data_IF_013612161059
#
_entry.id   IF_013612161059
#
_cell.length_a   1.000
_cell.length_b   1.000
_cell.length_c   1.000
_cell.angle_alpha   90.00
_cell.angle_beta   90.00
_cell.angle_gamma   90.00
#
_symmetry.space_group_name_H-M   'P 1'
#
loop_
_entity.id
_entity.type
_entity.pdbx_description
1 polymer ?
#
# COMPACT_ATOMS: atom_id res chain seq x y z
N UNK A 1 2.30 10.46 -40.19
CA UNK A 1 2.51 11.70 -40.13
C UNK A 1 3.88 12.39 -38.98
N UNK A 2 4.52 10.58 -38.79
CA UNK A 2 5.22 10.72 -37.80
C UNK A 2 7.03 10.59 -38.40
N UNK A 3 7.42 10.81 -39.82
CA UNK A 3 8.77 10.43 -39.91
C UNK A 3 9.74 11.63 -39.59
N UNK A 4 9.38 13.14 -39.22
CA UNK A 4 10.18 14.20 -38.74
C UNK A 4 10.16 14.00 -37.93
N UNK A 5 9.20 13.39 -36.84
CA UNK A 5 9.28 13.34 -35.03
C UNK A 5 10.42 12.63 -34.88
N UNK A 6 10.19 11.31 -35.67
CA UNK A 6 11.48 10.17 -35.37
C UNK A 6 12.64 11.30 -35.34
N UNK A 7 12.78 11.62 -36.56
CA UNK A 7 14.22 11.87 -36.60
C UNK A 7 14.70 13.03 -36.05
N UNK A 8 13.97 14.03 -35.68
CA UNK A 8 14.35 14.77 -34.65
C UNK A 8 14.24 14.39 -33.37
N UNK A 9 13.83 13.33 -32.80
CA UNK A 9 14.19 12.58 -31.61
C UNK A 9 15.53 11.80 -31.69
N UNK A 10 15.83 11.37 -32.59
CA UNK A 10 16.93 10.70 -33.32
C UNK A 10 18.45 11.66 -33.87
N UNK A 11 17.98 12.85 -33.46
CA UNK A 11 18.66 13.97 -33.59
C UNK A 11 19.19 14.87 -32.35
N UNK A 12 18.36 14.12 -31.47
CA UNK A 12 18.04 14.45 -29.74
C UNK A 12 17.51 16.30 -29.60
N UNK A 13 16.92 16.56 -30.77
CA UNK A 13 16.52 18.23 -30.60
C UNK A 13 15.99 18.08 -29.32
N UNK A 14 15.15 17.31 -29.14
CA UNK A 14 14.23 17.62 -28.01
C UNK A 14 14.68 17.80 -26.60
N UNK A 15 15.77 17.08 -26.31
CA UNK A 15 17.17 17.36 -25.69
C UNK A 15 17.25 18.16 -25.40
N UNK A 16 17.91 18.77 -26.42
CA UNK A 16 18.29 20.24 -26.60
C UNK A 16 17.53 21.38 -26.14
N UNK A 17 16.20 21.21 -26.48
CA UNK A 17 15.35 22.09 -26.39
C UNK A 17 14.76 22.08 -24.93
N UNK A 18 14.70 21.08 -24.51
CA UNK A 18 14.12 20.70 -22.76
C UNK A 18 15.19 21.30 -21.99
N UNK A 19 17.00 21.13 -22.17
CA UNK A 19 18.24 21.69 -21.79
C UNK A 19 18.29 23.62 -21.88
N UNK A 20 17.44 24.04 -22.72
CA UNK A 20 17.30 24.89 -23.03
C UNK A 20 16.03 25.62 -22.49
N UNK A 21 15.11 24.98 -21.60
CA UNK A 21 14.39 25.41 -20.68
C UNK A 21 13.02 26.09 -21.33
N UNK A 22 12.68 25.65 -22.86
CA UNK A 22 11.73 25.53 -23.50
C UNK A 22 10.64 25.08 -22.95
N UNK A 23 9.03 26.26 -23.06
CA UNK A 23 8.25 25.97 -22.56
C UNK A 23 7.19 24.56 -23.56
N UNK A 24 6.43 23.96 -23.17
CA UNK A 24 5.19 23.64 -23.81
C UNK A 24 4.48 25.04 -24.65
N UNK A 25 4.34 24.85 -26.09
CA UNK A 25 3.88 25.94 -27.01
C UNK A 25 5.27 26.63 -28.09
N UNK A 26 6.14 26.30 -27.16
CA UNK A 26 7.54 27.40 -27.98
C UNK A 26 7.28 26.88 -29.25
N UNK A 27 7.35 27.65 -30.30
CA UNK A 27 7.29 27.78 -31.49
C UNK A 27 8.82 27.19 -31.99
N UNK A 28 9.08 26.18 -32.77
CA UNK A 28 10.28 25.63 -33.35
C UNK A 28 10.15 26.25 -35.09
N UNK A 29 11.26 26.94 -35.15
CA UNK A 29 11.38 27.43 -36.58
C UNK A 29 12.78 26.28 -37.11
N UNK A 30 12.63 25.46 -37.95
CA UNK A 30 13.94 24.53 -38.78
C UNK A 30 14.20 25.43 -40.09
N UNK A 31 15.14 25.29 -40.44
CA UNK A 31 16.07 25.63 -41.84
C UNK A 31 16.09 27.06 -42.01
N UNK A 32 16.94 27.91 -43.12
CA UNK A 32 16.63 29.12 -43.94
C UNK A 32 16.05 29.23 -45.24
N UNK A 33 14.73 29.97 -44.87
CA UNK A 33 14.29 30.13 -46.10
C UNK A 33 12.65 29.20 -45.94
N UNK A 34 12.58 28.42 -46.85
CA UNK A 34 11.07 27.97 -46.78
C UNK A 34 11.38 26.90 -45.29
N UNK A 35 10.81 27.39 -44.21
CA UNK A 35 10.96 27.09 -42.76
C UNK A 35 10.02 26.50 -43.00
N UNK A 36 9.93 25.20 -41.25
CA UNK A 36 9.32 24.86 -41.06
C UNK A 36 9.03 25.04 -39.86
N UNK A 37 7.86 25.49 -39.73
CA UNK A 37 7.15 26.13 -38.56
C UNK A 37 6.42 25.08 -37.25
N UNK A 38 6.74 24.91 -36.17
CA UNK A 38 5.59 23.94 -35.66
C UNK A 38 5.35 24.48 -34.13
N UNK A 39 4.48 23.98 -33.54
CA UNK A 39 4.77 24.09 -31.89
C UNK A 39 5.23 22.76 -30.92
N UNK A 40 5.95 23.38 -30.51
CA UNK A 40 7.03 21.84 -29.88
C UNK A 40 6.06 21.51 -28.37
N UNK A 41 5.96 20.06 -27.84
CA UNK A 41 4.99 19.91 -26.98
C UNK A 41 6.27 18.88 -26.44
N UNK A 42 6.62 18.96 -25.54
CA UNK A 42 7.34 17.74 -24.37
C UNK A 42 6.91 16.28 -24.53
N UNK A 43 7.46 15.56 -25.20
CA UNK A 43 6.61 14.34 -24.90
C UNK A 43 7.67 13.92 -23.39
N UNK A 44 6.95 14.21 -22.71
CA UNK A 44 7.23 13.88 -20.99
C UNK A 44 7.31 12.41 -21.24
N UNK A 45 8.22 11.60 -21.03
CA UNK A 45 8.81 10.26 -21.14
C UNK A 45 8.70 10.15 -19.60
N UNK A 46 7.46 10.25 -19.39
CA UNK A 46 7.00 10.11 -18.06
C UNK A 46 6.94 8.45 -17.31
N UNK A 47 7.96 7.78 -18.12
CA UNK A 47 8.56 6.11 -17.83
C UNK A 47 9.80 6.07 -16.93
N UNK A 48 10.78 7.31 -16.33
CA UNK A 48 11.85 6.62 -15.65
C UNK A 48 11.76 7.04 -14.27
N UNK A 49 10.90 8.12 -14.03
CA UNK A 49 10.25 7.82 -12.37
C UNK A 49 8.98 6.95 -11.55
N UNK A 50 7.59 6.51 -12.90
CA UNK A 50 6.74 5.60 -12.54
C UNK A 50 7.24 4.32 -12.82
N UNK A 51 8.14 3.79 -12.23
CA UNK A 51 8.66 2.91 -11.67
C UNK A 51 8.11 2.76 -10.37
N UNK A 52 6.81 3.02 -9.76
CA UNK A 52 6.82 2.68 -8.48
C UNK A 52 6.33 1.39 -8.50
N UNK A 53 7.43 0.61 -8.73
CA UNK A 53 7.46 -1.20 -8.41
C UNK A 53 8.78 -1.04 -9.02
N UNK A 54 10.14 -2.10 -7.70
CA UNK A 54 11.01 -2.18 -7.91
C UNK A 54 10.73 -3.62 -8.81
N UNK A 55 11.58 -3.57 -9.71
CA UNK A 55 12.31 -5.03 -10.56
C UNK A 55 12.10 -5.98 -9.86
N UNK A 56 10.66 -7.11 -10.09
CA UNK A 56 11.06 -7.89 -9.00
C UNK A 56 9.56 -8.52 -8.40
N UNK A 57 8.93 -7.00 -8.44
CA UNK A 57 7.25 -7.22 -8.34
C UNK A 57 6.65 -7.37 -8.83
N UNK A 58 6.16 -8.79 -9.00
CA UNK A 58 5.12 -9.20 -10.21
C UNK A 58 3.69 -8.61 -9.04
N UNK A 59 3.00 -7.99 -9.67
CA UNK A 59 1.59 -7.75 -9.09
C UNK A 59 0.41 -9.40 -9.24
N UNK A 60 0.84 -9.97 -9.56
CA UNK A 60 0.64 -11.59 -9.49
C UNK A 60 0.56 -11.69 -7.97
N UNK A 61 1.55 -11.80 -7.59
CA UNK A 61 2.05 -12.34 -6.00
C UNK A 61 1.36 -11.32 -4.82
N UNK A 62 0.60 -10.34 -5.24
CA UNK A 62 0.20 -9.05 -4.52
C UNK A 62 -0.57 -9.92 -3.37
N UNK A 63 -0.14 -10.07 -2.27
CA UNK A 63 -1.24 -10.42 -1.18
C UNK A 63 -2.84 -10.22 -1.33
N UNK A 64 -3.67 -11.39 -1.31
CA UNK A 64 -5.13 -11.04 -1.64
C UNK A 64 -5.71 -10.37 -0.19
N UNK A 65 -5.93 -9.52 -0.18
CA UNK A 65 -6.71 -8.81 0.80
C UNK A 65 -8.36 -9.15 1.51
N UNK A 66 -8.87 -9.78 0.80
CA UNK A 66 -9.85 -10.72 1.05
C UNK A 66 -9.31 -12.31 1.93
N UNK A 67 -10.11 -11.82 3.08
CA UNK A 67 -10.12 -12.75 4.40
C UNK A 67 -10.34 -14.23 4.04
N UNK A 68 -9.57 -15.04 4.48
CA UNK A 68 -9.59 -16.54 4.19
C UNK A 68 -10.26 -17.06 4.81
N UNK A 69 -11.12 -18.90 4.54
CA UNK A 69 -11.64 -19.42 5.46
C UNK A 69 -10.97 -20.04 6.28
N UNK A 70 -9.83 -19.97 6.13
CA UNK A 70 -8.79 -20.38 7.65
C UNK A 70 -8.68 -19.37 8.91
N UNK A 71 -8.24 -17.82 8.32
CA UNK A 71 -8.57 -17.00 8.95
C UNK A 71 -9.49 -16.73 9.40
N UNK A 72 -11.44 -16.74 8.86
CA UNK A 72 -12.38 -16.87 9.38
C UNK A 72 -12.76 -17.61 10.71
N UNK A 73 -12.07 -18.87 10.84
CA UNK A 73 -12.05 -19.91 11.88
C UNK A 73 -11.14 -19.47 12.78
N UNK A 74 -10.03 -19.62 12.39
CA UNK A 74 -9.36 -19.09 13.70
C UNK A 74 -9.23 -18.11 14.84
N UNK A 75 -9.86 -17.02 14.24
CA UNK A 75 -10.48 -15.63 14.67
C UNK A 75 -11.82 -15.61 15.32
N UNK A 76 -12.33 -17.38 14.77
CA UNK A 76 -13.67 -17.54 15.74
C UNK A 76 -13.13 -18.22 17.02
N UNK A 77 -12.47 -18.99 16.83
CA UNK A 77 -11.73 -20.29 17.79
C UNK A 77 -11.26 -18.89 19.13
N UNK A 78 -10.11 -18.00 18.16
CA UNK A 78 -9.48 -17.08 19.41
C UNK A 78 -10.49 -16.43 20.35
N UNK A 79 -11.45 -16.00 19.60
CA UNK A 79 -13.02 -14.98 20.24
C UNK A 79 -13.43 -16.45 21.37
N UNK A 80 -13.58 -17.54 20.83
CA UNK A 80 -14.86 -18.71 21.93
C UNK A 80 -13.51 -19.00 22.76
N UNK A 81 -12.26 -19.22 22.77
CA UNK A 81 -11.31 -19.81 23.77
C UNK A 81 -10.75 -18.28 24.75
N UNK A 82 -11.15 -17.22 24.30
CA UNK A 82 -10.91 -15.91 24.91
C UNK A 82 -12.13 -15.58 26.15
N UNK A 83 -13.39 -15.98 25.55
CA UNK A 83 -14.50 -15.97 26.44
C UNK A 83 -14.18 -17.58 27.21
N UNK A 84 -14.07 -18.74 26.60
CA UNK A 84 -13.88 -19.89 27.47
C UNK A 84 -12.90 -19.35 28.70
N UNK A 85 -11.70 -18.92 28.60
CA UNK A 85 -10.80 -18.80 29.62
C UNK A 85 -10.88 -18.13 30.46
N UNK A 86 -12.22 -16.72 30.19
CA UNK A 86 -12.19 -15.62 31.14
C UNK A 86 -13.32 -16.33 31.71
N UNK A 87 -13.90 -17.01 31.44
CA UNK A 87 -15.36 -17.63 32.27
C UNK A 87 -14.44 -18.97 33.54
N UNK A 88 -13.70 -19.51 33.31
CA UNK A 88 -13.01 -20.39 33.79
C UNK A 88 -12.34 -19.43 35.05
N UNK A 89 -11.60 -18.15 34.40
CA UNK A 89 -11.33 -17.64 35.78
C UNK A 89 -12.06 -17.31 36.76
N UNK A 90 -13.24 -16.48 36.05
CA UNK A 90 -14.10 -16.50 37.10
C UNK A 90 -14.84 -17.28 38.24
N UNK A 91 -15.02 -18.27 37.45
CA UNK A 91 -15.34 -19.43 37.92
C UNK A 91 -14.06 -19.87 39.40
N UNK A 92 -13.38 -20.07 39.35
CA UNK A 92 -11.87 -19.88 40.29
C UNK A 92 -11.90 -18.85 40.69
N UNK A 93 -12.61 -17.74 40.57
CA UNK A 93 -12.69 -16.48 41.53
C UNK A 93 -13.33 -16.92 42.68
N UNK A 94 -14.72 -17.53 41.94
CA UNK A 94 -16.15 -17.58 42.87
C UNK A 94 -15.59 -18.80 43.61
N UNK A 95 -15.55 -19.40 43.48
CA UNK A 95 -15.17 -20.69 44.24
C UNK A 95 -13.94 -20.54 45.47
N UNK A 96 -12.90 -19.85 44.69
CA UNK A 96 -11.91 -19.24 46.20
C UNK A 96 -12.41 -18.63 46.92
N UNK A 97 -13.54 -17.51 46.57
CA UNK A 97 -14.45 -16.64 47.28
C UNK A 97 -15.32 -17.66 48.13
N UNK A 98 -15.96 -18.31 47.42
CA UNK A 98 -17.03 -19.20 48.31
C UNK A 98 -16.14 -20.19 49.03
N UNK A 99 -15.24 -20.51 49.19
CA UNK A 99 -14.36 -21.54 50.07
C UNK A 99 -13.79 -20.66 51.27
N UNK A 100 -12.96 -19.00 50.64
CA UNK A 100 -12.64 -18.25 51.96
C UNK A 100 -13.73 -17.86 52.84
N UNK A 101 -15.32 -17.43 51.81
CA UNK A 101 -16.28 -17.45 52.86
C UNK A 101 -17.22 -18.75 53.71
N UNK A 102 -16.71 -19.88 53.57
CA UNK A 102 -16.86 -21.25 54.24
C UNK A 102 -16.13 -21.08 55.47
N UNK A 103 -14.40 -20.87 55.38
CA UNK A 103 -13.54 -20.66 56.73
C UNK A 103 -14.03 -19.82 57.45
N UNK A 104 -14.90 -18.62 57.26
CA UNK A 104 -14.67 -17.53 58.34
C UNK A 104 -16.33 -18.41 59.40
N UNK A 105 -17.02 -18.99 58.51
CA UNK A 105 -18.07 -19.71 59.37
C UNK A 105 -17.74 -20.41 60.67
N UNK A 106 -16.88 -21.57 60.47
CA UNK A 106 -16.61 -22.27 61.35
C UNK A 106 -15.64 -21.76 62.38
N UNK A 107 -15.41 -20.49 62.63
CA UNK A 107 -14.03 -19.89 63.23
C UNK A 107 -14.59 -19.35 64.41
N UNK A 108 -16.01 -19.15 64.96
CA UNK A 108 -16.79 -18.38 66.42
C UNK A 108 -17.56 -19.62 66.86
N UNK A 109 -16.42 -20.22 67.77
CA UNK A 109 -16.99 -21.68 68.45
C UNK A 109 -16.08 -22.60 69.18
N UNK A 110 -15.31 -21.34 70.29
CA UNK A 110 -14.53 -21.83 71.22
C UNK A 110 -14.70 -21.32 72.53
N UNK A 111 -15.70 -21.30 73.79
CA UNK A 111 -15.29 -20.74 74.98
C UNK A 111 -15.71 -22.08 75.46
#
# INVERSE_FOLDING_TARGET
VGYLADRLEKLGVEDELFRLGAVRGSTVVIGPGESIVFDWEPQMSSAAELITSPRGLDSRFDPNNRRTTSERREQYHERMDAKAAARAELEEQRLARGAAAGEDADGEGVE
#
